data_IF_566932656379
#
_entry.id   IF_566932656379
#
_cell.length_a   1.000
_cell.length_b   1.000
_cell.length_c   1.000
_cell.angle_alpha   90.00
_cell.angle_beta   90.00
_cell.angle_gamma   90.00
#
_symmetry.space_group_name_H-M   'P 1'
#
loop_
_entity.id
_entity.type
_entity.pdbx_description
1 polymer ?
#
# COMPACT_ATOMS: atom_id res chain seq x y z
N UNK A 1 -14.02 11.92 1.88
CA UNK A 1 -12.78 12.61 1.68
C UNK A 1 -11.39 11.97 1.19
N UNK A 2 -11.19 11.67 0.38
CA UNK A 2 -9.38 10.57 0.26
C UNK A 2 -8.56 10.52 0.95
N UNK A 3 -8.02 9.39 1.28
CA UNK A 3 -7.03 9.16 1.95
C UNK A 3 -5.88 8.37 1.29
N UNK A 4 -4.58 8.40 1.69
CA UNK A 4 -3.55 7.81 0.84
C UNK A 4 -3.01 7.21 1.82
N UNK A 5 -2.97 5.45 1.68
CA UNK A 5 -2.21 4.95 2.27
C UNK A 5 -1.11 4.27 1.91
N UNK A 6 0.31 4.38 2.75
CA UNK A 6 1.63 4.25 1.75
C UNK A 6 2.32 3.31 2.78
N UNK A 7 2.83 2.68 1.89
CA UNK A 7 3.75 1.36 2.63
C UNK A 7 5.09 0.94 2.09
N UNK A 8 6.41 1.56 2.74
CA UNK A 8 7.11 1.52 2.34
C UNK A 8 8.33 -0.20 2.56
N UNK A 9 9.23 -0.70 2.09
CA UNK A 9 9.69 -1.87 2.84
C UNK A 9 10.86 -2.30 1.77
N UNK A 10 12.11 -3.00 2.13
CA UNK A 10 12.90 -3.87 1.45
C UNK A 10 12.35 -5.18 1.14
N UNK A 11 12.88 -5.92 0.23
CA UNK A 11 12.87 -7.30 0.42
C UNK A 11 14.07 -7.48 1.26
N UNK A 12 13.72 -8.85 1.51
CA UNK A 12 15.24 -9.44 2.23
C UNK A 12 16.26 -9.86 1.81
N UNK A 13 17.01 -9.58 2.27
CA UNK A 13 18.66 -9.93 1.41
C UNK A 13 18.81 -10.92 0.78
N UNK A 14 18.14 -12.10 1.81
CA UNK A 14 18.47 -13.36 1.38
C UNK A 14 17.48 -14.22 0.42
N UNK A 15 17.11 -13.28 0.26
CA UNK A 15 16.31 -13.13 -1.30
C UNK A 15 16.97 -13.50 -2.54
N UNK A 16 17.13 -14.45 -3.25
CA UNK A 16 17.81 -14.20 -4.60
C UNK A 16 16.88 -13.20 -5.54
N UNK A 17 17.52 -12.89 -6.94
CA UNK A 17 16.52 -12.04 -7.82
C UNK A 17 15.39 -12.85 -8.32
N UNK A 18 15.05 -14.20 -8.65
CA UNK A 18 14.52 -14.62 -8.66
C UNK A 18 13.38 -14.76 -8.05
N UNK A 19 13.24 -15.32 -6.92
CA UNK A 19 12.73 -14.96 -5.57
C UNK A 19 11.91 -13.29 -5.29
N UNK A 20 13.23 -12.53 -5.49
CA UNK A 20 12.30 -11.19 -5.51
C UNK A 20 11.54 -10.32 -6.81
N UNK A 21 11.66 -10.88 -8.17
CA UNK A 21 10.49 -10.94 -9.07
C UNK A 21 9.38 -11.67 -9.13
N UNK A 22 9.82 -13.00 -8.39
CA UNK A 22 8.19 -14.10 -8.23
C UNK A 22 7.19 -13.48 -6.84
N UNK A 23 8.19 -12.38 -6.05
CA UNK A 23 7.39 -11.95 -5.00
C UNK A 23 6.73 -10.48 -5.88
N UNK A 24 6.77 -9.95 -6.50
CA UNK A 24 6.71 -9.13 -7.20
C UNK A 24 5.38 -9.35 -7.96
N UNK A 25 5.80 -10.45 -9.04
CA UNK A 25 4.77 -11.03 -9.44
C UNK A 25 3.39 -11.49 -8.69
N UNK A 26 3.73 -12.00 -7.76
CA UNK A 26 2.76 -12.16 -6.14
C UNK A 26 1.64 -11.25 -5.89
N UNK A 27 2.69 -9.80 -5.68
CA UNK A 27 1.78 -8.64 -5.61
C UNK A 27 0.75 -8.03 -6.38
N UNK A 28 1.86 -8.03 -7.70
CA UNK A 28 0.50 -8.00 -8.85
C UNK A 28 -0.66 -8.39 -9.55
N UNK A 29 -0.76 -10.15 -9.05
CA UNK A 29 -1.41 -10.98 -9.69
C UNK A 29 -2.40 -11.34 -8.62
N UNK A 30 -1.93 -11.27 -7.20
CA UNK A 30 -2.88 -11.86 -6.17
C UNK A 30 -3.04 -10.72 -4.90
N UNK A 31 -2.21 -10.05 -4.66
CA UNK A 31 -2.46 -8.99 -3.87
C UNK A 31 -3.11 -7.90 -4.08
N UNK A 32 -2.86 -7.29 -5.32
CA UNK A 32 -3.38 -6.10 -5.72
C UNK A 32 -4.84 -6.19 -6.51
N UNK A 33 -5.16 -7.29 -6.80
CA UNK A 33 -6.35 -7.35 -7.34
C UNK A 33 -7.33 -7.71 -5.79
N UNK A 34 -7.23 -8.40 -4.88
CA UNK A 34 -7.73 -8.45 -3.35
C UNK A 34 -7.98 -7.34 -3.19
N UNK A 35 -7.07 -6.81 -2.89
CA UNK A 35 -6.95 -4.82 -2.18
C UNK A 35 -8.07 -4.06 -2.83
N UNK A 36 -8.32 -4.08 -4.51
CA UNK A 36 -9.02 -3.19 -5.11
C UNK A 36 -10.66 -3.73 -4.96
N UNK A 37 -10.84 -5.34 -4.66
CA UNK A 37 -12.07 -5.77 -4.25
C UNK A 37 -12.59 -5.12 -2.88
N UNK A 38 -11.76 -4.51 -2.08
CA UNK A 38 -12.00 -4.30 -0.71
C UNK A 38 -13.08 -2.78 -0.64
N UNK A 39 -14.39 -3.27 -0.44
CA UNK A 39 -14.76 -1.72 -0.50
C UNK A 39 -14.89 -0.34 0.49
N UNK A 40 -14.46 0.54 -0.15
CA UNK A 40 -13.66 1.91 -0.20
C UNK A 40 -12.67 2.22 -0.48
N UNK A 41 -11.86 0.95 -1.10
CA UNK A 41 -10.63 1.09 -2.20
C UNK A 41 -10.60 1.69 -3.08
N UNK A 42 -10.12 2.92 -3.36
CA UNK A 42 -9.84 3.29 -5.04
C UNK A 42 -8.90 2.59 -6.29
N UNK A 43 -8.35 2.36 -5.24
CA UNK A 43 -6.56 1.99 -6.56
C UNK A 43 -5.56 1.39 -5.34
N UNK A 44 -4.91 0.34 -5.91
CA UNK A 44 -3.47 0.14 -5.43
C UNK A 44 -2.54 0.12 -6.51
N UNK A 45 -1.62 0.86 -6.07
CA UNK A 45 -0.07 0.78 -7.55
C UNK A 45 0.80 0.86 -6.51
N UNK A 46 2.21 -0.15 -7.24
CA UNK A 46 3.19 -0.26 -6.64
C UNK A 46 4.20 -0.05 -7.50
N UNK A 47 5.59 0.66 -6.53
CA UNK A 47 6.77 1.49 -7.13
C UNK A 47 8.05 0.63 -6.72
N UNK A 48 9.15 0.54 -7.38
CA UNK A 48 10.32 0.30 -7.08
C UNK A 48 10.95 1.31 -6.58
N UNK A 49 12.26 1.32 -6.06
CA UNK A 49 13.17 2.86 -6.23
C UNK A 49 13.91 2.36 -7.60
N UNK A 50 14.36 3.64 -7.71
CA UNK A 50 14.86 4.20 -9.49
C UNK A 50 15.84 2.68 -9.46
N UNK A 51 15.68 2.14 -10.76
CA UNK A 51 16.34 1.47 -11.80
C UNK A 51 16.49 0.16 -11.33
N UNK A 52 15.73 -0.30 -9.84
CA UNK A 52 16.00 -1.77 -9.34
C UNK A 52 14.69 -2.17 -8.74
N UNK A 53 14.45 -3.79 -9.27
CA UNK A 53 13.25 -4.22 -8.28
C UNK A 53 13.19 -4.33 -7.06
N UNK A 54 14.71 -4.33 -6.43
CA UNK A 54 15.09 -4.72 -5.24
C UNK A 54 15.09 -4.23 -4.41
N UNK A 55 15.22 -2.29 -4.49
CA UNK A 55 15.01 -1.30 -3.64
C UNK A 55 14.02 -0.75 -3.39
N UNK A 56 13.91 0.11 -2.48
CA UNK A 56 12.62 0.51 -1.88
C UNK A 56 11.56 0.52 -2.38
N UNK A 57 10.86 -0.69 -2.01
CA UNK A 57 9.33 -1.03 -2.54
C UNK A 57 8.24 0.00 -1.91
N UNK A 58 7.26 0.68 -2.79
CA UNK A 58 6.69 1.43 -2.80
C UNK A 58 5.03 1.10 -2.71
N UNK A 59 4.41 0.83 -1.51
CA UNK A 59 2.85 0.52 -2.04
C UNK A 59 1.81 1.83 -1.56
N UNK A 60 0.94 2.25 -2.52
CA UNK A 60 0.21 3.18 -2.45
C UNK A 60 -1.09 2.70 -2.84
N UNK A 61 -1.93 2.83 -1.54
CA UNK A 61 -3.47 2.69 -1.80
C UNK A 61 -4.25 3.95 -1.66
N UNK A 62 -5.03 3.99 -2.60
CA UNK A 62 -6.45 5.18 -2.48
C UNK A 62 -7.16 4.66 -2.15
N UNK A 63 -8.06 5.38 -1.14
CA UNK A 63 -9.41 4.87 -0.31
C UNK A 63 -9.80 6.08 -0.02
N UNK A 64 -11.76 5.81 -0.29
CA UNK A 64 -12.57 7.11 -0.45
C UNK A 64 -12.22 8.01 1.10
N UNK A 65 -12.08 7.40 2.27
CA UNK A 65 -11.88 7.65 3.80
C UNK A 65 -10.85 6.65 4.57
N UNK A 66 -10.52 7.11 5.36
CA UNK A 66 -9.72 6.57 6.41
C UNK A 66 -9.94 4.96 6.96
N UNK A 67 -11.69 4.80 6.88
CA UNK A 67 -12.40 3.98 7.51
C UNK A 67 -12.03 2.67 6.23
N UNK A 68 -11.20 2.93 5.23
CA UNK A 68 -11.21 1.85 4.18
C UNK A 68 -9.78 1.02 4.73
N UNK A 69 -9.27 1.87 5.89
CA UNK A 69 -7.84 0.84 6.16
C UNK A 69 -8.21 -0.20 7.16
N UNK A 70 -9.49 0.19 7.88
CA UNK A 70 -9.36 -0.90 8.77
C UNK A 70 -10.32 -1.88 7.98
N UNK A 71 -11.00 -1.72 6.68
CA UNK A 71 -11.70 -2.83 6.15
C UNK A 71 -10.64 -3.75 5.13
N UNK A 72 -9.49 -2.96 4.48
CA UNK A 72 -8.13 -3.78 4.32
C UNK A 72 -7.72 -5.08 5.45
N UNK A 73 -8.06 -4.54 6.46
CA UNK A 73 -6.84 -5.04 8.08
C UNK A 73 -8.04 -6.33 8.38
N UNK A 74 -9.46 -6.19 8.19
CA UNK A 74 -10.48 -7.06 8.78
C UNK A 74 -10.64 -8.10 7.44
N UNK A 75 -10.48 -7.74 5.93
CA UNK A 75 -10.90 -8.35 5.04
C UNK A 75 -9.58 -9.82 5.05
N UNK A 76 -10.54 -10.89 5.13
CA UNK A 76 -9.75 -12.36 5.22
C UNK A 76 -9.27 -12.59 4.46
N UNK A 77 -9.42 -12.67 3.22
CA UNK A 77 -8.05 -12.61 2.01
C UNK A 77 -6.82 -11.64 1.79
N UNK A 78 -7.44 -10.58 1.97
CA UNK A 78 -6.21 -9.53 2.18
C UNK A 78 -5.12 -9.96 3.19
N UNK A 79 -5.59 -10.56 4.65
CA UNK A 79 -4.71 -10.55 5.27
C UNK A 79 -3.94 -12.48 5.49
N UNK A 80 -4.58 -13.35 4.51
CA UNK A 80 -4.05 -14.52 4.40
C UNK A 80 -2.71 -14.03 3.46
N UNK A 81 -3.39 -12.88 2.08
CA UNK A 81 -2.47 -12.93 1.35
C UNK A 81 -0.71 -11.98 2.38
N UNK A 82 -0.93 -10.61 3.00
CA UNK A 82 -0.16 -10.49 3.44
C UNK A 82 0.37 -10.95 4.66
N UNK A 83 0.46 -12.05 5.19
CA UNK A 83 0.47 -13.37 6.16
C UNK A 83 1.86 -13.46 5.01
N UNK A 84 1.86 -13.73 4.15
CA UNK A 84 2.16 -14.33 3.11
C UNK A 84 3.48 -13.36 2.54
N UNK A 85 3.40 -12.34 2.61
CA UNK A 85 3.98 -11.29 1.49
C UNK A 85 5.28 -10.76 2.65
N UNK A 86 4.38 -10.97 4.10
CA UNK A 86 5.76 -10.58 5.29
C UNK A 86 6.51 -11.57 5.44
N UNK A 87 6.76 -12.84 5.17
CA UNK A 87 7.52 -13.61 5.05
C UNK A 87 9.05 -13.11 4.09
N UNK A 88 8.70 -12.16 3.06
CA UNK A 88 9.59 -12.05 2.17
C UNK A 88 10.20 -10.37 2.32
N UNK A 89 9.53 -9.64 2.93
CA UNK A 89 9.69 -8.44 3.68
C UNK A 89 10.85 -8.30 4.53
N UNK A 90 11.63 -7.26 4.86
CA UNK A 90 12.58 -7.10 5.58
C UNK A 90 11.65 -6.04 6.83
N UNK A 91 10.91 -6.60 7.56
CA UNK A 91 10.43 -5.49 8.50
C UNK A 91 10.85 -4.29 9.19
N UNK A 92 12.25 -4.57 9.74
CA UNK A 92 12.64 -3.37 9.76
C UNK A 92 12.79 -2.16 9.29
N UNK A 93 12.60 -2.75 8.00
CA UNK A 93 12.50 -1.35 6.83
C UNK A 93 11.19 -0.80 6.62
N UNK A 94 10.46 -1.28 7.26
CA UNK A 94 8.99 -1.48 7.04
C UNK A 94 8.65 0.66 7.10
N UNK A 95 8.16 1.02 6.60
CA UNK A 95 7.35 2.26 7.27
C UNK A 95 6.05 2.35 6.84
N UNK A 96 5.02 3.20 6.97
CA UNK A 96 4.00 3.40 6.94
C UNK A 96 3.40 5.04 6.86
N UNK A 97 2.59 5.94 6.31
CA UNK A 97 1.90 7.01 6.35
C UNK A 97 0.38 7.10 5.89
N UNK A 98 -0.15 7.73 6.40
CA UNK A 98 -1.80 7.99 5.85
C UNK A 98 -1.62 9.25 5.48
N UNK A 99 -2.11 10.15 4.26
CA UNK A 99 -2.67 11.12 3.23
C UNK A 99 -3.66 11.58 3.18
N UNK A 100 -4.06 12.68 3.67
CA UNK A 100 -5.41 12.78 3.09
C UNK A 100 -5.52 13.79 1.84
N UNK A 101 -6.31 13.96 0.86
CA UNK A 101 -6.28 14.61 -0.11
C UNK A 101 -6.94 16.08 0.87
N UNK A 102 -6.26 17.13 0.28
CA UNK A 102 -6.37 18.59 -0.03
C UNK A 102 -6.93 18.83 -1.20
N UNK A 103 -8.34 19.29 -0.41
CA UNK A 103 -8.97 19.95 -1.71
C UNK A 103 -9.68 21.46 -1.75
N UNK A 104 -10.15 21.94 -2.67
CA UNK A 104 -10.70 23.50 -2.71
C UNK A 104 -11.87 23.58 -1.42
N UNK A 105 -12.39 23.14 -1.58
CA UNK A 105 -13.63 23.16 -0.83
C UNK A 105 -12.90 22.92 0.80
N UNK A 106 -12.26 21.90 0.82
CA UNK A 106 -11.47 21.92 2.20
C UNK A 106 -11.04 23.52 2.71
N UNK A 107 -10.05 23.81 1.90
CA UNK A 107 -9.18 25.17 2.05
C UNK A 107 -10.08 26.31 2.15
N UNK A 108 -11.25 26.06 1.58
CA UNK A 108 -12.63 27.20 1.46
C UNK A 108 -13.42 27.43 2.74
N UNK A 109 -13.49 26.36 3.31
CA UNK A 109 -13.79 25.75 4.37
C UNK A 109 -12.95 26.03 6.02
N UNK A 110 -12.09 25.95 5.96
CA UNK A 110 -10.84 26.26 6.86
C UNK A 110 -10.78 27.90 6.87
N UNK A 111 -10.73 28.98 5.93
CA UNK A 111 -10.17 30.11 5.41
C UNK A 111 -11.54 30.76 6.05
N UNK A 112 -12.99 30.09 5.95
CA UNK A 112 -13.63 31.11 6.28
C UNK A 112 -14.18 31.10 7.81
N UNK A 113 -13.88 29.61 8.56
CA UNK A 113 -13.71 29.79 9.39
C UNK A 113 -12.95 30.07 10.99
N UNK A 114 -12.21 30.79 10.42
CA UNK A 114 -11.04 31.54 10.78
C UNK A 114 -10.72 32.74 10.63
#
# INVERSE_FOLDING_TARGET
MATLYTRTFNFKDSLSDKEVLDEWKFLMEEVAPAVEKVEGVRSIKLYSGAGALRADITVLIEMDDAAGYERLLLDAEVRKLLGRVYTAWDLKTAGQSFRREITPELIRALSSSG
#
